data_IF_444824808482
#
_entry.id   IF_444824808482
#
_cell.length_a   1.000
_cell.length_b   1.000
_cell.length_c   1.000
_cell.angle_alpha   90.00
_cell.angle_beta   90.00
_cell.angle_gamma   90.00
#
_symmetry.space_group_name_H-M   'P 1'
#
loop_
_entity.id
_entity.type
_entity.pdbx_description
1 polymer ?
#
# COMPACT_ATOMS: atom_id res chain seq x y z
N UNK A 1 -2.13 26.53 -37.14
CA UNK A 1 -0.65 27.04 -36.47
C UNK A 1 -0.67 26.64 -34.59
N UNK A 2 -2.08 26.93 -33.59
CA UNK A 2 -1.65 26.53 -32.28
C UNK A 2 -1.97 25.03 -32.15
N UNK A 3 -3.07 24.95 -32.57
CA UNK A 3 -3.84 23.04 -33.33
C UNK A 3 -2.96 22.21 -33.77
N UNK A 4 -1.76 22.79 -34.27
CA UNK A 4 -1.19 21.90 -34.87
C UNK A 4 0.27 21.41 -33.92
N UNK A 5 0.62 22.37 -33.40
CA UNK A 5 1.73 22.10 -32.18
C UNK A 5 1.13 21.32 -31.01
N UNK A 6 -0.31 21.30 -30.44
CA UNK A 6 -0.87 20.86 -29.94
C UNK A 6 -1.01 19.23 -30.28
N UNK A 7 -1.05 18.83 -31.37
CA UNK A 7 -1.16 17.69 -31.93
C UNK A 7 0.42 17.40 -32.02
N UNK A 8 1.23 17.95 -32.46
CA UNK A 8 2.53 17.49 -32.50
C UNK A 8 2.78 16.96 -30.92
N UNK A 9 2.91 18.04 -30.42
CA UNK A 9 3.06 17.59 -28.64
C UNK A 9 2.48 16.72 -28.06
N UNK A 10 1.09 16.48 -28.49
CA UNK A 10 0.43 14.99 -27.83
C UNK A 10 0.71 13.70 -28.71
N UNK A 11 1.43 13.90 -29.90
CA UNK A 11 2.09 12.47 -30.56
C UNK A 11 3.56 12.42 -29.95
N UNK A 12 4.13 13.23 -29.42
CA UNK A 12 5.45 13.16 -29.24
C UNK A 12 5.27 12.66 -28.20
N UNK A 13 4.87 13.14 -26.92
CA UNK A 13 4.33 12.82 -25.66
C UNK A 13 3.88 11.05 -25.65
N UNK A 14 2.95 10.94 -26.90
CA UNK A 14 2.48 9.11 -26.96
C UNK A 14 3.83 8.44 -27.27
N UNK A 15 4.70 8.64 -28.13
CA UNK A 15 5.93 8.21 -28.59
C UNK A 15 6.60 7.94 -27.07
N UNK A 16 6.95 8.72 -26.55
CA UNK A 16 7.60 8.91 -25.18
C UNK A 16 7.25 7.78 -24.72
N UNK A 17 5.98 8.00 -24.39
CA UNK A 17 5.05 7.04 -23.11
C UNK A 17 5.51 5.57 -23.81
N UNK A 18 5.21 5.50 -25.05
CA UNK A 18 5.15 4.00 -25.38
C UNK A 18 6.86 3.39 -25.76
N UNK A 19 7.46 4.30 -25.67
CA UNK A 19 9.15 4.09 -25.93
C UNK A 19 9.73 3.80 -24.48
N UNK A 20 8.83 4.85 -23.40
CA UNK A 20 9.38 4.45 -22.24
C UNK A 20 8.25 3.46 -20.87
N UNK A 21 7.40 2.67 -21.60
CA UNK A 21 6.47 2.43 -20.59
C UNK A 21 6.60 1.20 -19.85
N UNK A 22 7.60 0.38 -20.49
CA UNK A 22 8.13 0.00 -19.21
C UNK A 22 9.08 0.07 -18.21
N UNK A 23 10.19 1.05 -18.31
CA UNK A 23 10.37 1.79 -17.18
C UNK A 23 9.93 2.58 -16.43
N UNK A 24 8.58 3.33 -17.07
CA UNK A 24 7.62 3.83 -15.79
C UNK A 24 6.80 2.92 -15.46
N UNK A 25 6.68 1.85 -16.11
CA UNK A 25 5.94 0.92 -15.05
C UNK A 25 6.88 0.22 -14.23
N UNK A 26 8.32 -0.08 -14.39
CA UNK A 26 9.01 -0.54 -13.11
C UNK A 26 9.16 0.38 -11.96
N UNK A 27 9.32 2.03 -12.35
CA UNK A 27 9.53 2.87 -11.67
C UNK A 27 8.39 2.96 -10.56
N UNK A 28 6.70 2.81 -11.23
CA UNK A 28 5.62 2.24 -10.10
C UNK A 28 5.61 1.39 -9.34
N UNK A 29 6.02 0.27 -9.95
CA UNK A 29 5.72 -0.71 -9.39
C UNK A 29 6.81 -0.58 -7.64
N UNK A 30 7.91 -0.18 -8.30
CA UNK A 30 8.62 -0.04 -6.85
C UNK A 30 8.18 1.31 -5.95
N UNK A 31 7.84 2.27 -6.10
CA UNK A 31 7.10 3.36 -5.33
C UNK A 31 6.15 2.61 -4.40
N UNK A 32 5.29 2.03 -5.49
CA UNK A 32 4.18 1.32 -4.89
C UNK A 32 4.20 0.21 -3.98
N UNK A 33 5.60 -0.43 -4.24
CA UNK A 33 6.09 -1.75 -3.23
C UNK A 33 6.55 -0.85 -1.88
N UNK A 34 7.57 0.13 -2.24
CA UNK A 34 8.41 0.68 -1.16
C UNK A 34 7.27 1.14 -0.18
N UNK A 35 6.60 1.93 -0.67
CA UNK A 35 5.21 2.65 0.10
C UNK A 35 4.09 1.56 1.09
N UNK A 36 4.36 0.75 0.36
CA UNK A 36 3.38 -0.56 1.27
C UNK A 36 4.52 -1.35 2.14
N UNK A 37 6.06 -1.33 1.93
CA UNK A 37 6.89 -1.60 2.98
C UNK A 37 7.20 -1.01 3.92
N UNK A 38 6.80 0.31 3.98
CA UNK A 38 6.78 1.38 4.70
C UNK A 38 5.90 1.03 5.92
N UNK A 39 4.86 0.80 5.00
CA UNK A 39 3.70 0.62 5.96
C UNK A 39 3.39 -0.65 6.65
N UNK A 40 4.12 -1.70 6.40
CA UNK A 40 4.28 -2.88 6.95
C UNK A 40 5.36 -3.15 8.15
N UNK A 41 6.10 -2.01 7.98
CA UNK A 41 7.24 -1.97 8.40
C UNK A 41 7.15 -1.22 9.70
N UNK A 42 6.22 0.08 9.76
CA UNK A 42 5.97 0.99 10.89
C UNK A 42 4.62 0.17 12.03
N UNK A 43 3.80 -1.03 11.25
CA UNK A 43 2.90 -1.70 11.93
C UNK A 43 3.90 -2.88 12.42
N UNK A 44 4.50 -3.46 11.91
CA UNK A 44 5.43 -4.28 12.67
C UNK A 44 6.16 -4.02 13.52
N UNK A 45 6.92 -2.81 13.80
CA UNK A 45 7.79 -2.35 14.63
C UNK A 45 6.67 -2.47 15.83
N UNK A 46 5.54 -1.57 16.20
CA UNK A 46 4.34 -1.72 16.90
C UNK A 46 3.83 -3.07 17.68
N UNK A 47 3.65 -3.69 16.36
CA UNK A 47 3.25 -4.93 16.92
C UNK A 47 4.51 -6.05 17.64
N UNK A 48 5.49 -5.74 17.23
CA UNK A 48 7.15 -5.88 17.94
C UNK A 48 6.89 -5.83 19.29
N UNK A 49 6.76 -4.45 19.56
CA UNK A 49 6.40 -4.13 20.79
C UNK A 49 5.71 -5.08 22.19
N UNK A 50 5.05 -5.89 21.84
CA UNK A 50 4.07 -6.88 22.45
C UNK A 50 4.58 -8.36 22.47
N UNK A 51 5.93 -9.07 21.61
CA UNK A 51 5.90 -10.37 21.26
C UNK A 51 6.50 -10.80 22.20
N UNK A 52 6.69 -11.42 23.79
CA UNK A 52 7.23 -12.28 24.55
C UNK A 52 7.16 -11.21 26.00
N UNK A 53 6.21 -10.35 25.73
CA UNK A 53 5.91 -9.90 27.22
C UNK A 53 4.62 -10.79 27.44
N UNK A 54 4.34 -11.22 28.92
CA UNK A 54 2.66 -11.64 28.87
C UNK A 54 2.24 -10.63 28.95
N UNK A 55 1.27 -10.64 27.87
CA UNK A 55 -0.39 -9.99 27.50
C UNK A 55 -0.58 -9.21 28.88
N UNK A 56 -0.09 -9.54 30.09
CA UNK A 56 -0.87 -8.94 31.19
C UNK A 56 -0.57 -7.80 31.40
N UNK A 57 1.37 -7.40 30.54
CA UNK A 57 2.03 -5.70 31.27
C UNK A 57 1.38 -4.66 30.05
N UNK A 58 0.80 -5.73 29.21
CA UNK A 58 1.24 -4.54 27.68
C UNK A 58 0.04 -3.31 28.03
N UNK A 59 0.39 -1.83 27.69
CA UNK A 59 -0.11 -0.93 27.69
C UNK A 59 -1.54 -1.11 26.38
N UNK A 60 -2.72 -1.68 26.48
CA UNK A 60 -3.13 -2.03 25.18
C UNK A 60 -3.54 -0.86 24.50
N UNK A 61 -3.98 0.16 25.18
CA UNK A 61 -4.83 1.61 24.88
C UNK A 61 -3.59 2.11 23.69
N UNK A 62 -2.53 2.15 24.77
CA UNK A 62 -0.97 2.74 24.19
C UNK A 62 -0.79 2.46 22.64
N UNK A 63 -0.87 0.61 22.33
CA UNK A 63 -0.31 0.50 21.45
C UNK A 63 -1.52 0.53 20.23
N UNK A 64 -3.31 0.41 20.57
CA UNK A 64 -3.88 1.58 19.58
C UNK A 64 -3.88 2.40 19.16
N UNK A 65 -3.18 3.18 20.28
CA UNK A 65 -3.06 4.70 19.81
C UNK A 65 -1.98 4.70 18.48
N UNK A 66 -0.73 3.97 18.93
CA UNK A 66 0.25 3.88 18.13
C UNK A 66 -0.21 3.40 16.58
N UNK A 67 -1.01 2.41 16.45
CA UNK A 67 -1.59 1.68 15.15
C UNK A 67 -2.34 2.65 14.64
N UNK A 68 -3.09 3.86 15.22
CA UNK A 68 -3.87 4.76 14.96
C UNK A 68 -3.52 5.68 14.13
N UNK A 69 -1.91 6.38 15.17
CA UNK A 69 -1.09 6.87 14.28
C UNK A 69 -0.65 6.78 12.66
N UNK A 70 -0.29 5.09 12.89
CA UNK A 70 0.07 4.84 11.55
C UNK A 70 -0.97 4.82 10.65
N UNK A 71 -2.07 4.43 10.45
CA UNK A 71 -3.43 4.47 9.90
C UNK A 71 -3.60 6.03 9.37
N UNK A 72 -3.29 7.01 10.27
CA UNK A 72 -3.55 8.32 9.74
C UNK A 72 -2.47 8.65 8.92
N UNK A 73 -1.44 7.94 9.44
CA UNK A 73 -0.60 8.06 8.41
C UNK A 73 -0.53 7.56 6.89
N UNK A 74 -0.91 6.69 6.69
CA UNK A 74 -1.09 5.80 5.27
C UNK A 74 -2.32 5.74 5.07
N UNK A 75 -3.24 5.98 5.62
CA UNK A 75 -4.81 5.61 5.12
C UNK A 75 -5.09 6.50 4.51
N UNK A 76 -6.02 6.85 3.08
CA UNK A 76 -6.93 7.97 2.71
C UNK A 76 -8.74 7.83 3.10
N UNK A 77 -8.60 6.50 3.37
CA UNK A 77 -10.13 5.91 3.98
C UNK A 77 -9.99 5.81 5.63
N UNK A 78 -10.96 6.73 6.03
CA UNK A 78 -10.65 6.61 7.66
C UNK A 78 -12.22 6.20 8.27
N UNK A 79 -12.97 5.53 7.29
CA UNK A 79 -13.97 4.76 7.76
C UNK A 79 -13.58 3.73 8.89
N UNK A 80 -14.20 3.94 10.17
CA UNK A 80 -14.38 3.57 10.83
C UNK A 80 -14.11 2.33 11.04
N UNK A 81 -14.75 1.42 10.42
CA UNK A 81 -14.13 0.11 10.03
C UNK A 81 -12.98 -0.65 9.71
N UNK A 82 -12.05 -0.19 8.70
CA UNK A 82 -10.63 0.02 8.71
C UNK A 82 -9.86 0.70 10.13
N UNK A 83 -10.14 1.33 10.95
CA UNK A 83 -9.60 1.91 12.03
C UNK A 83 -9.43 0.70 13.09
N UNK A 84 -7.43 0.78 13.34
CA UNK A 84 -7.19 -0.20 14.38
C UNK A 84 -7.96 -0.24 15.66
N UNK A 85 -8.67 -1.44 16.14
CA UNK A 85 -9.25 -1.57 17.30
C UNK A 85 -9.00 -2.42 18.28
N UNK A 86 -8.26 -3.08 18.02
CA UNK A 86 -7.76 -4.25 18.71
C UNK A 86 -6.34 -4.80 18.59
N UNK A 87 -5.40 -5.16 19.47
CA UNK A 87 -4.03 -6.11 18.83
C UNK A 87 -4.39 -7.83 19.02
N UNK A 88 -3.26 -8.59 18.63
CA UNK A 88 -3.60 -9.89 19.17
C UNK A 88 -2.13 -10.27 19.58
N UNK A 89 -1.93 -11.82 19.20
CA UNK A 89 -0.44 -12.19 19.78
C UNK A 89 0.10 -12.14 19.07
N UNK A 90 0.53 -12.63 17.87
CA UNK A 90 1.34 -12.26 16.53
C UNK A 90 1.42 -11.00 15.97
N UNK A 91 2.38 -10.90 15.10
CA UNK A 91 2.92 -9.99 14.34
C UNK A 91 2.58 -10.13 13.12
N UNK A 92 1.54 -9.56 12.45
CA UNK A 92 0.78 -9.67 10.86
C UNK A 92 1.87 -8.95 9.94
N UNK A 93 2.75 -7.68 10.01
CA UNK A 93 2.85 -6.86 8.98
C UNK A 93 4.46 -7.51 8.39
N UNK A 94 4.81 -8.25 8.87
CA UNK A 94 6.42 -8.87 8.87
C UNK A 94 6.68 -9.20 7.52
N UNK A 95 7.31 -7.78 7.09
CA UNK A 95 7.52 -7.90 5.03
C UNK A 95 8.20 -9.13 5.04
N UNK A 96 9.14 -9.73 5.44
CA UNK A 96 9.49 -10.86 5.05
C UNK A 96 9.11 -12.20 4.48
N UNK A 97 7.91 -12.25 5.31
CA UNK A 97 7.04 -12.85 4.83
C UNK A 97 6.05 -12.60 3.30
N UNK A 98 6.22 -11.61 2.94
CA UNK A 98 5.98 -11.11 1.39
C UNK A 98 6.47 -11.66 0.25
N UNK A 99 5.36 -12.13 -0.39
CA UNK A 99 6.09 -12.52 -1.40
C UNK A 99 5.08 -12.63 -2.65
N UNK A 100 5.41 -12.70 -4.12
CA UNK A 100 4.49 -12.93 -5.61
C UNK A 100 3.90 -11.74 -5.43
N UNK A 101 4.70 -10.39 -5.64
CA UNK A 101 4.19 -8.87 -5.84
C UNK A 101 3.68 -8.75 -7.02
N UNK A 102 2.35 -8.59 -6.65
CA UNK A 102 1.98 -8.22 -8.14
C UNK A 102 0.96 -6.86 -8.01
N UNK A 103 1.00 -5.78 -9.25
CA UNK A 103 0.93 -4.52 -9.51
C UNK A 103 -0.30 -4.55 -10.68
N UNK A 104 -1.16 -3.84 -10.47
CA UNK A 104 -2.48 -3.86 -11.18
C UNK A 104 -3.02 -2.24 -11.73
N UNK A 105 -2.59 -1.81 -12.50
CA UNK A 105 -3.22 -0.31 -12.90
C UNK A 105 -4.53 -0.23 -14.01
N UNK A 106 -5.13 0.91 -13.80
CA UNK A 106 -6.58 0.95 -14.49
C UNK A 106 -6.49 1.26 -16.00
N UNK A 107 -4.84 2.15 -16.07
CA UNK A 107 -4.47 2.90 -17.60
C UNK A 107 -5.30 4.28 -17.30
N UNK A 108 -6.04 4.54 -16.36
CA UNK A 108 -6.71 6.31 -15.92
C UNK A 108 -5.57 7.21 -15.96
N UNK A 109 -5.56 8.06 -16.73
CA UNK A 109 -4.63 9.40 -16.22
C UNK A 109 -4.91 10.44 -15.56
N UNK A 110 -6.44 9.93 -15.04
CA UNK A 110 -7.06 11.20 -14.27
C UNK A 110 -7.28 11.00 -13.16
N UNK A 111 -7.26 9.57 -12.76
CA UNK A 111 -7.47 8.75 -11.45
C UNK A 111 -6.39 7.77 -11.40
N UNK A 112 -5.31 8.07 -10.57
CA UNK A 112 -4.24 7.39 -9.89
C UNK A 112 -4.30 6.31 -8.87
N UNK A 113 -5.27 5.28 -8.98
CA UNK A 113 -5.62 3.96 -8.58
C UNK A 113 -4.43 3.12 -8.97
N UNK A 114 -4.20 2.21 -8.08
CA UNK A 114 -3.42 1.36 -7.75
C UNK A 114 -4.16 0.16 -7.53
N UNK A 115 -3.71 -1.72 -8.06
CA UNK A 115 -4.35 -2.76 -6.86
C UNK A 115 -3.03 -3.19 -6.67
N UNK A 116 -2.51 -3.36 -5.61
CA UNK A 116 -0.88 -4.26 -5.14
C UNK A 116 -1.51 -5.17 -4.93
N UNK A 117 -1.48 -6.77 -5.14
CA UNK A 117 -1.66 -7.55 -4.56
C UNK A 117 -0.34 -8.55 -4.36
N UNK A 118 -0.40 -8.75 -2.81
CA UNK A 118 0.91 -9.74 -2.27
C UNK A 118 0.66 -11.09 -1.45
N UNK A 119 0.83 -11.68 -1.93
CA UNK A 119 1.00 -13.02 -1.00
C UNK A 119 1.56 -13.08 0.35
N UNK A 120 1.01 -13.36 1.40
CA UNK A 120 1.47 -13.36 2.47
C UNK A 120 1.69 -14.56 3.45
N UNK A 121 2.70 -15.14 3.87
CA UNK A 121 2.95 -16.49 4.46
C UNK A 121 2.76 -16.37 6.35
N UNK A 122 1.57 -15.90 6.64
CA UNK A 122 1.15 -16.48 7.90
C UNK A 122 1.00 -17.48 8.35
N UNK A 123 -0.35 -17.26 8.98
CA UNK A 123 -0.13 -19.26 10.26
C UNK A 123 -1.18 -19.95 8.87
N UNK A 124 -1.45 -19.53 7.77
CA UNK A 124 -2.10 -19.77 6.61
C UNK A 124 -1.59 -18.54 5.31
N UNK A 125 -1.43 -19.43 4.12
CA UNK A 125 -1.00 -18.65 3.32
C UNK A 125 -2.19 -17.99 2.84
N UNK A 126 -2.13 -16.48 2.53
CA UNK A 126 -3.22 -15.80 1.97
C UNK A 126 -2.99 -14.41 0.88
N UNK A 127 -3.51 -14.29 0.12
CA UNK A 127 -3.49 -12.73 -0.92
C UNK A 127 -3.86 -11.62 -0.07
N UNK A 128 -3.19 -10.96 0.13
CA UNK A 128 -3.35 -9.38 0.48
C UNK A 128 -3.71 -8.43 -0.75
N UNK A 129 -4.72 -7.63 -1.02
CA UNK A 129 -4.90 -7.04 -2.37
C UNK A 129 -5.09 -5.64 -1.29
N UNK A 130 -3.91 -4.56 -1.79
CA UNK A 130 -4.14 -3.03 -1.47
C UNK A 130 -5.00 -2.11 -2.56
N UNK A 131 -5.93 -1.02 -2.56
CA UNK A 131 -5.85 -0.16 -3.15
C UNK A 131 -5.56 0.85 -2.97
N UNK A 132 -4.82 1.41 -3.71
CA UNK A 132 -3.35 2.34 -3.23
C UNK A 132 -4.21 3.63 -4.28
N UNK A 133 -4.50 4.99 -3.90
CA UNK A 133 -4.59 6.09 -4.17
C UNK A 133 -3.52 7.04 -4.37
N UNK A 134 -3.08 7.47 -5.71
CA UNK A 134 -2.14 8.85 -5.75
C UNK A 134 -3.23 9.78 -5.47
N UNK A 135 -2.92 10.96 -4.43
CA UNK A 135 -3.88 12.04 -4.12
C UNK A 135 -3.34 13.32 -4.07
N UNK A 136 -3.47 14.34 -4.20
CA UNK A 136 -2.46 15.61 -3.40
C UNK A 136 -1.65 15.21 -3.16
N UNK A 137 -0.22 15.10 -4.00
CA UNK A 137 0.77 14.64 -3.88
C UNK A 137 1.34 13.47 -2.70
N UNK A 138 0.47 12.72 -1.94
CA UNK A 138 0.64 11.36 -0.95
C UNK A 138 0.15 10.35 -1.85
N UNK A 139 0.64 9.13 -1.93
CA UNK A 139 -0.16 7.92 -1.79
C UNK A 139 -0.74 7.55 -0.54
N UNK A 140 -2.12 6.93 -0.70
CA UNK A 140 -2.65 6.50 0.79
C UNK A 140 -3.53 4.54 0.11
N UNK A 141 -3.61 4.14 1.17
CA UNK A 141 -4.83 2.91 0.96
C UNK A 141 -5.92 3.60 1.38
N UNK A 142 -6.99 3.25 0.48
CA UNK A 142 -8.10 3.09 0.37
C UNK A 142 -9.22 2.15 0.69
N UNK A 143 -8.59 0.89 0.68
CA UNK A 143 -9.50 -0.25 1.15
C UNK A 143 -8.06 -1.34 1.13
N UNK A 144 -8.54 -2.71 2.02
CA UNK A 144 -7.85 -3.57 1.85
C UNK A 144 -8.36 -4.92 1.70
N UNK A 145 -8.44 -6.10 0.46
CA UNK A 145 -9.05 -7.37 0.77
C UNK A 145 -8.29 -8.38 1.22
N UNK A 146 -8.67 -9.45 1.20
CA UNK A 146 -7.86 -10.53 1.39
C UNK A 146 -8.82 -11.59 1.04
N UNK A 147 -8.06 -12.78 0.32
CA UNK A 147 -8.65 -14.20 -0.07
C UNK A 147 -7.34 -15.60 0.61
N UNK A 148 -7.98 -15.90 1.29
CA UNK A 148 -8.05 -17.54 1.52
C UNK A 148 -7.72 -18.84 0.81
N UNK A 149 -6.17 -18.74 0.88
CA UNK A 149 -6.24 -19.96 -0.14
C UNK A 149 -6.24 -21.41 0.61
#
# INVERSE_FOLDING_TARGET
MREDIEILLSFSNMVDRITNAEAIRQYKEQIITDFLKSYYVDMYEVEKLHIGDKFENADMGYIVDLKIKIFNKYWHNHESYYQPCSMGDDANFDWEKVSDIKLYEKGDDFQQLYLISITYQGVFKDIRIYMIEYKDGKLGIQQEFFEII
#
